data_IF_238776728329
#
_entry.id   IF_238776728329
#
_cell.length_a   1.000
_cell.length_b   1.000
_cell.length_c   1.000
_cell.angle_alpha   90.00
_cell.angle_beta   90.00
_cell.angle_gamma   90.00
#
_symmetry.space_group_name_H-M   'P 1'
#
loop_
_entity.id
_entity.type
_entity.pdbx_description
1 polymer ?
#
# COMPACT_ATOMS: atom_id res chain seq x y z
N UNK A 1 14.52 8.04 -6.03
CA UNK A 1 13.29 7.11 -5.77
C UNK A 1 12.81 8.25 -6.58
N UNK A 2 11.70 8.36 -7.76
CA UNK A 2 10.60 9.03 -8.31
C UNK A 2 9.77 9.09 -7.35
N UNK A 3 9.14 10.74 -8.02
CA UNK A 3 7.64 11.10 -7.30
C UNK A 3 6.26 9.94 -7.82
N UNK A 4 6.40 9.52 -9.07
CA UNK A 4 5.60 8.13 -9.28
C UNK A 4 5.63 6.91 -8.18
N UNK A 5 6.68 6.50 -8.19
CA UNK A 5 7.79 5.34 -7.23
C UNK A 5 6.79 5.35 -5.96
N UNK A 6 6.80 7.01 -5.44
CA UNK A 6 6.39 7.15 -4.31
C UNK A 6 5.08 6.85 -3.69
N UNK A 7 4.20 7.75 -4.99
CA UNK A 7 2.81 7.82 -5.22
C UNK A 7 2.44 6.15 -4.99
N UNK A 8 3.13 5.33 -5.76
CA UNK A 8 2.56 4.40 -6.24
C UNK A 8 3.05 3.57 -5.05
N UNK A 9 3.89 3.51 -3.83
CA UNK A 9 3.96 2.97 -2.80
C UNK A 9 2.72 3.31 -1.79
N UNK A 10 2.75 4.50 -2.15
CA UNK A 10 1.79 5.22 -0.79
C UNK A 10 0.56 4.69 -1.01
N UNK A 11 0.05 4.56 -2.58
CA UNK A 11 -1.38 3.76 -2.63
C UNK A 11 -1.31 2.22 -2.08
N UNK A 12 -0.14 1.47 -2.79
CA UNK A 12 0.16 0.11 -1.76
C UNK A 12 -0.16 0.05 -0.52
N UNK A 13 0.92 0.83 0.37
CA UNK A 13 0.00 0.72 1.81
C UNK A 13 -1.42 1.27 2.50
N UNK A 14 -1.81 2.19 1.37
CA UNK A 14 -2.97 2.97 1.60
C UNK A 14 -3.89 1.35 1.31
N UNK A 15 -4.12 0.95 0.48
CA UNK A 15 -4.80 -0.25 -0.07
C UNK A 15 -4.58 -1.23 0.88
N UNK A 16 -3.54 -1.83 1.64
CA UNK A 16 -3.47 -2.77 2.52
C UNK A 16 -3.92 -2.05 3.68
N UNK A 17 -4.13 -1.00 3.98
CA UNK A 17 -4.94 -0.45 5.26
C UNK A 17 -6.25 -0.72 4.90
N UNK A 18 -6.79 -0.36 4.12
CA UNK A 18 -8.18 -0.42 3.62
C UNK A 18 -8.69 -1.96 3.83
N UNK A 19 -8.22 -2.79 3.47
CA UNK A 19 -8.66 -4.08 3.27
C UNK A 19 -8.39 -5.35 3.92
N UNK A 20 -7.03 -4.60 4.74
CA UNK A 20 -6.19 -5.57 5.79
C UNK A 20 -5.16 -4.97 6.73
N UNK A 21 -5.94 -4.44 7.49
CA UNK A 21 -4.99 -2.87 8.94
C UNK A 21 -4.01 -3.80 9.41
N UNK A 22 -4.33 -4.90 9.74
CA UNK A 22 -3.57 -6.07 10.58
C UNK A 22 -2.30 -6.73 9.23
N UNK A 23 -2.16 -6.20 8.16
CA UNK A 23 -1.04 -7.27 7.45
C UNK A 23 -0.23 -6.45 7.30
N UNK A 24 1.42 -7.30 7.48
CA UNK A 24 2.49 -6.16 7.03
C UNK A 24 2.91 -5.43 6.15
N UNK A 25 3.83 -4.83 6.18
CA UNK A 25 3.79 -3.61 5.05
C UNK A 25 4.34 -4.04 3.26
N UNK A 26 5.08 -5.37 3.48
CA UNK A 26 5.15 -6.18 2.45
C UNK A 26 4.30 -7.12 1.80
N UNK A 27 2.98 -7.43 2.37
CA UNK A 27 2.10 -8.28 1.46
C UNK A 27 1.68 -7.56 0.34
N UNK A 28 1.44 -6.52 0.03
CA UNK A 28 0.80 -6.03 -0.90
C UNK A 28 0.51 -7.08 -2.17
N UNK A 29 2.03 -7.57 -3.10
CA UNK A 29 1.49 -8.73 -4.17
C UNK A 29 0.96 -9.85 -3.84
N UNK A 30 0.91 -10.74 -2.65
CA UNK A 30 0.07 -11.43 -2.25
C UNK A 30 -1.40 -10.61 -1.94
N UNK A 31 -1.39 -9.62 -1.54
CA UNK A 31 -3.37 -9.34 -1.86
C UNK A 31 -3.53 -9.07 -3.40
N UNK A 32 -2.63 -8.45 -4.55
CA UNK A 32 -3.16 -8.19 -5.48
C UNK A 32 -3.42 -9.49 -6.27
N UNK A 33 -2.31 -10.43 -5.87
CA UNK A 33 -2.25 -11.54 -7.16
C UNK A 33 -3.05 -12.69 -6.86
N UNK A 34 -3.84 -12.37 -5.74
CA UNK A 34 -4.69 -13.70 -5.05
C UNK A 34 -3.56 -15.11 -4.60
N UNK A 35 -2.59 -14.78 -3.93
CA UNK A 35 -1.28 -15.95 -3.95
C UNK A 35 -1.46 -16.49 -2.99
N UNK A 36 -2.21 -15.31 -1.82
CA UNK A 36 -1.78 -15.95 0.01
C UNK A 36 -3.97 -16.18 0.02
N UNK A 37 -4.00 -17.85 0.13
CA UNK A 37 -5.27 -18.23 0.17
C UNK A 37 -5.93 -17.25 1.94
N UNK A 38 -4.85 -17.08 2.77
CA UNK A 38 -5.46 -16.29 3.88
C UNK A 38 -6.01 -15.24 3.59
N UNK A 39 -5.74 -14.28 2.75
CA UNK A 39 -6.83 -13.24 1.71
C UNK A 39 -7.88 -13.79 0.95
N UNK A 40 -7.57 -14.56 0.36
CA UNK A 40 -8.99 -14.95 -0.17
C UNK A 40 -10.07 -15.45 0.12
N UNK A 41 -9.74 -16.21 1.06
CA UNK A 41 -10.38 -17.54 1.85
C UNK A 41 -10.70 -16.89 3.04
N UNK A 42 -10.53 -16.16 3.47
CA UNK A 42 -11.29 -15.35 5.33
C UNK A 42 -11.66 -14.15 4.74
N UNK A 43 -11.77 -13.50 4.15
CA UNK A 43 -12.32 -12.20 4.24
C UNK A 43 -13.72 -12.36 3.25
N UNK A 44 -14.77 -11.82 4.27
CA UNK A 44 -16.26 -11.95 4.10
C UNK A 44 -16.03 -10.10 3.80
N UNK A 45 -15.25 -9.94 2.17
CA UNK A 45 -15.34 -8.78 1.75
C UNK A 45 -16.44 -7.87 1.55
N UNK A 46 -16.67 -6.25 1.56
CA UNK A 46 -17.76 -5.63 0.98
C UNK A 46 -16.99 -5.58 -0.11
N UNK A 47 -18.68 -5.29 -1.04
CA UNK A 47 -18.61 -4.80 -2.23
C UNK A 47 -17.71 -3.89 -2.45
N UNK A 48 -17.22 -2.75 -1.88
CA UNK A 48 -16.59 -1.78 -1.37
C UNK A 48 -14.98 -2.46 -1.61
N UNK A 49 -14.68 -2.87 -0.98
CA UNK A 49 -13.30 -3.78 -0.92
C UNK A 49 -13.05 -4.20 -2.19
N UNK A 50 -14.19 -4.82 -2.76
CA UNK A 50 -13.57 -6.30 -3.41
C UNK A 50 -13.60 -4.75 -4.94
N UNK A 51 -14.07 -3.77 -5.33
CA UNK A 51 -14.02 -2.86 -5.92
C UNK A 51 -12.87 -1.85 -5.69
N UNK A 52 -12.37 -2.00 -4.56
CA UNK A 52 -11.36 -1.00 -4.30
C UNK A 52 -9.75 -1.97 -4.84
N UNK A 53 -10.02 -3.39 -4.51
CA UNK A 53 -8.93 -4.23 -4.64
C UNK A 53 -8.66 -4.33 -6.10
N UNK A 54 -9.72 -4.19 -7.20
CA UNK A 54 -9.86 -4.31 -8.49
C UNK A 54 -9.58 -3.36 -9.11
N UNK A 55 -9.51 -2.08 -8.31
CA UNK A 55 -9.14 -1.08 -9.10
C UNK A 55 -7.25 -0.96 -8.51
N UNK A 56 -6.80 -1.16 -7.35
CA UNK A 56 -5.59 -1.35 -6.84
C UNK A 56 -4.83 -2.47 -7.53
N UNK A 57 -5.60 -3.51 -7.93
CA UNK A 57 -4.98 -4.18 -8.77
C UNK A 57 -4.32 -3.94 -10.07
N UNK A 58 -5.33 -3.19 -11.07
CA UNK A 58 -5.18 -2.61 -12.12
C UNK A 58 -3.99 -1.80 -12.20
N UNK A 59 -3.95 -0.89 -10.94
CA UNK A 59 -2.99 0.66 -11.26
C UNK A 59 -1.42 -0.25 -10.49
N UNK A 60 -1.05 -0.76 -10.02
CA UNK A 60 -0.09 -1.54 -9.41
C UNK A 60 0.25 -2.80 -9.44
N UNK A 61 -0.57 -3.18 -10.70
CA UNK A 61 0.00 -4.62 -11.18
C UNK A 61 1.73 -4.86 -11.59
N UNK A 62 2.29 -3.58 -11.84
CA UNK A 62 3.65 -3.13 -12.58
C UNK A 62 5.07 -3.60 -10.78
N UNK A 63 3.81 -3.61 -9.65
CA UNK A 63 4.65 -3.90 -8.21
C UNK A 63 4.59 -5.11 -8.14
N UNK A 64 3.85 -6.03 -8.51
CA UNK A 64 3.35 -7.62 -8.30
C UNK A 64 4.62 -8.22 -8.40
N UNK A 65 5.58 -8.11 -8.85
CA UNK A 65 6.83 -9.20 -8.16
C UNK A 65 7.72 -8.58 -6.85
N UNK A 66 7.64 -9.36 -5.84
CA UNK A 66 7.67 -9.72 -4.73
C UNK A 66 8.99 -9.07 -4.52
N UNK A 67 9.56 -9.46 -4.91
CA UNK A 67 11.21 -8.47 -5.17
C UNK A 67 11.15 -6.84 -5.17
N UNK A 68 10.33 -6.32 -6.62
CA UNK A 68 10.50 -4.75 -6.76
C UNK A 68 9.59 -4.38 -5.72
N UNK A 69 8.61 -5.01 -4.90
CA UNK A 69 7.89 -4.06 -3.98
C UNK A 69 8.63 -4.19 -2.82
N UNK A 70 9.52 -5.28 -1.96
CA UNK A 70 10.26 -5.19 -1.35
C UNK A 70 11.40 -4.06 -1.50
N UNK A 71 12.11 -3.97 -2.95
CA UNK A 71 13.27 -3.20 -3.04
C UNK A 71 12.58 -1.58 -2.99
N UNK A 72 11.20 -1.23 -3.37
CA UNK A 72 10.62 0.03 -3.24
C UNK A 72 10.41 0.17 -2.20
N UNK A 73 9.95 -0.49 -1.01
CA UNK A 73 9.76 -0.22 0.53
C UNK A 73 11.22 0.10 1.10
N UNK A 74 12.13 -0.74 0.66
CA UNK A 74 13.98 -0.30 1.19
C UNK A 74 14.03 0.73 0.91
N UNK A 75 13.67 1.80 -0.62
CA UNK A 75 14.14 2.52 -0.72
C UNK A 75 13.64 3.91 -0.49
N UNK A 76 11.78 3.49 0.05
CA UNK A 76 10.92 4.44 0.54
C UNK A 76 11.32 4.97 2.35
N UNK A 77 11.72 3.88 2.74
CA UNK A 77 12.02 4.30 4.49
C UNK A 77 13.41 5.07 4.26
N UNK A 78 14.01 4.84 3.38
CA UNK A 78 15.57 5.85 2.95
C UNK A 78 15.06 7.34 2.79
N UNK A 79 14.37 7.53 2.00
CA UNK A 79 13.70 8.75 1.64
C UNK A 79 13.54 9.88 3.23
N UNK A 80 13.54 11.37 3.09
CA UNK A 80 13.65 11.89 4.15
C UNK A 80 12.46 11.43 4.33
N UNK A 81 12.17 11.58 6.08
CA UNK A 81 11.13 11.63 6.50
C UNK A 81 9.97 12.54 6.54
N UNK A 82 10.25 13.50 6.05
CA UNK A 82 8.93 14.80 5.65
C UNK A 82 8.50 14.67 4.31
N UNK A 83 8.81 13.52 3.29
CA UNK A 83 8.28 13.65 2.25
C UNK A 83 7.80 12.15 1.92
N UNK A 84 7.50 11.27 3.07
CA UNK A 84 6.75 10.00 3.53
C UNK A 84 5.41 10.38 3.97
N UNK A 85 4.38 9.83 3.63
CA UNK A 85 2.88 9.71 4.00
C UNK A 85 2.98 8.31 5.24
N UNK A 86 3.74 7.57 4.83
CA UNK A 86 3.57 6.14 5.99
C UNK A 86 4.68 5.94 6.73
N UNK A 87 4.64 6.03 8.47
CA UNK A 87 6.02 5.14 8.87
C UNK A 87 5.76 4.04 8.81
N UNK A 88 6.82 2.86 8.75
CA UNK A 88 7.07 2.09 8.17
C UNK A 88 8.15 1.20 9.25
N UNK A 89 7.71 0.40 10.60
CA UNK A 89 8.37 -0.48 11.29
C UNK A 89 9.91 -0.57 10.44
N UNK A 90 10.96 -1.13 11.15
CA UNK A 90 12.36 -1.67 10.74
C UNK A 90 12.33 -3.02 10.48
N UNK A 91 11.41 -3.40 10.81
CA UNK A 91 11.26 -4.89 10.48
C UNK A 91 10.03 -5.24 9.31
N UNK A 92 9.55 -4.33 9.31
CA UNK A 92 8.60 -3.92 7.76
C UNK A 92 6.95 -4.80 8.70
N UNK A 93 6.88 -4.95 9.58
CA UNK A 93 5.85 -5.81 10.12
C UNK A 93 4.27 -5.03 10.84
N UNK A 94 4.82 -3.65 10.25
CA UNK A 94 3.86 -2.44 10.81
C UNK A 94 4.05 -1.33 9.82
N UNK A 95 3.29 -0.64 9.26
CA UNK A 95 3.27 0.56 9.22
C UNK A 95 2.12 1.14 9.32
N UNK A 96 1.96 2.61 9.31
CA UNK A 96 0.90 3.49 10.25
C UNK A 96 0.76 5.09 9.02
N UNK A 97 -0.13 5.77 9.23
CA UNK A 97 -0.37 6.70 8.17
C UNK A 97 0.58 7.97 9.14
N UNK A 98 1.36 8.69 8.63
CA UNK A 98 1.51 9.98 9.31
C UNK A 98 0.24 11.27 9.24
N UNK A 99 0.40 11.49 10.71
CA UNK A 99 -0.92 12.50 11.09
C UNK A 99 -0.76 14.42 10.99
N UNK A 100 1.08 14.10 10.98
CA UNK A 100 1.42 15.84 10.95
C UNK A 100 1.71 16.35 9.46
N UNK A 101 1.20 17.25 8.51
CA UNK A 101 1.93 17.80 8.04
C UNK A 101 1.17 17.28 6.40
N UNK A 102 2.03 17.86 5.08
CA UNK A 102 1.23 17.40 3.93
C UNK A 102 0.96 16.14 3.52
N UNK A 103 0.89 15.21 4.46
CA UNK A 103 0.77 13.48 4.11
C UNK A 103 -1.07 13.70 4.15
N UNK A 104 -1.76 14.93 4.66
CA UNK A 104 -3.26 14.59 4.72
C UNK A 104 -4.36 15.42 3.46
N UNK A 105 -3.07 16.18 2.67
CA UNK A 105 -3.92 16.51 1.19
C UNK A 105 -3.60 14.97 0.15
N UNK A 106 -2.09 14.63 0.67
CA UNK A 106 -2.03 12.87 -0.05
C UNK A 106 -2.52 12.14 -0.17
N UNK A 107 -3.54 11.99 0.88
CA UNK A 107 -4.47 10.81 1.70
C UNK A 107 -5.63 11.33 0.80
N UNK A 108 -6.03 12.47 0.19
CA UNK A 108 -7.26 13.11 -0.20
C UNK A 108 -6.76 12.48 -2.04
N UNK A 109 -5.86 12.41 -2.70
CA UNK A 109 -5.74 12.69 -3.37
C UNK A 109 -5.34 11.02 -4.02
N UNK A 110 -5.19 9.73 -2.82
CA UNK A 110 -4.93 8.49 -3.04
C UNK A 110 -6.78 8.03 -3.37
N UNK A 111 -7.27 8.41 -2.58
CA UNK A 111 -8.67 8.29 -2.34
C UNK A 111 -9.29 8.41 -3.75
N UNK A 112 -9.18 9.95 -3.97
CA UNK A 112 -9.73 10.04 -5.47
C UNK A 112 -9.11 9.74 -6.51
N UNK A 113 -7.81 8.59 -6.58
CA UNK A 113 -7.07 8.19 -7.80
C UNK A 113 -7.91 6.23 -7.25
N UNK A 114 -8.86 6.40 -6.10
CA UNK A 114 -9.61 4.73 -6.20
C UNK A 114 -10.86 5.27 -6.23
N UNK A 115 -11.10 5.80 -5.95
CA UNK A 115 -13.12 6.16 -5.99
C UNK A 115 -13.12 6.24 -7.68
#
# INVERSE_FOLDING_TARGET
MSARQLLDIELGLFLLSELLPSAPADALPGLLLDRDPAFSARLNWTARQHKLRSRGRALLTHLTPDTRWLDLLETYVAVPVHLQAYDISCDRTRFRLKTEGFSRNRLTVLRKVLS
#
